data_IF_048203632304
#
_entry.id   IF_048203632304
#
_cell.length_a   1.000
_cell.length_b   1.000
_cell.length_c   1.000
_cell.angle_alpha   90.00
_cell.angle_beta   90.00
_cell.angle_gamma   90.00
#
_symmetry.space_group_name_H-M   'P 1'
#
loop_
_entity.id
_entity.type
_entity.pdbx_description
1 polymer ?
#
# COMPACT_ATOMS: atom_id res chain seq x y z
N UNK A 1 14.27 -8.52 -13.38
CA UNK A 1 13.74 -8.03 -11.80
C UNK A 1 14.79 -8.58 -10.76
N UNK A 2 15.65 -7.33 -10.03
CA UNK A 2 16.20 -7.85 -8.95
C UNK A 2 15.23 -7.80 -7.98
N UNK A 3 15.27 -8.99 -6.79
CA UNK A 3 14.43 -8.83 -5.92
C UNK A 3 15.22 -7.72 -4.82
N UNK A 4 14.73 -6.95 -3.57
CA UNK A 4 15.43 -6.12 -2.91
C UNK A 4 14.64 -6.41 -1.75
N UNK A 5 15.36 -6.81 -0.34
CA UNK A 5 14.65 -7.23 0.97
C UNK A 5 14.17 -6.13 1.68
N UNK A 6 14.28 -4.97 1.51
CA UNK A 6 14.02 -3.21 1.71
C UNK A 6 12.20 -3.17 0.99
N UNK A 7 11.91 -4.28 0.34
CA UNK A 7 10.65 -3.68 0.12
C UNK A 7 9.75 -4.58 0.59
N UNK A 8 10.27 -5.69 1.43
CA UNK A 8 9.56 -6.16 2.27
C UNK A 8 8.30 -5.50 2.97
N UNK A 9 7.39 -6.22 3.33
CA UNK A 9 6.25 -5.31 4.31
C UNK A 9 6.66 -5.38 5.32
N UNK A 10 6.06 -4.90 6.72
CA UNK A 10 6.32 -4.86 8.12
C UNK A 10 6.12 -6.25 8.53
N UNK A 11 7.01 -6.45 9.28
CA UNK A 11 6.54 -8.42 9.77
C UNK A 11 5.41 -8.27 10.83
N UNK A 12 4.42 -8.80 10.91
CA UNK A 12 3.59 -8.98 11.91
C UNK A 12 3.68 -9.31 13.17
N UNK A 13 4.56 -10.28 12.98
CA UNK A 13 5.06 -10.94 13.98
C UNK A 13 6.17 -10.11 15.18
N UNK A 14 6.89 -9.14 14.42
CA UNK A 14 7.92 -8.18 15.25
C UNK A 14 7.01 -6.57 15.40
N UNK A 15 6.30 -6.54 14.53
CA UNK A 15 4.84 -4.81 15.09
C UNK A 15 4.10 -5.30 14.84
N UNK A 16 2.81 -5.43 15.84
CA UNK A 16 1.57 -5.66 15.83
C UNK A 16 0.83 -4.91 14.73
N UNK A 17 0.06 -5.88 14.18
CA UNK A 17 -1.00 -4.58 12.84
C UNK A 17 -1.40 -3.29 13.53
N UNK A 18 -1.71 -3.28 14.30
CA UNK A 18 -2.11 -2.10 14.84
C UNK A 18 -1.04 -0.59 14.79
N UNK A 19 -0.11 -1.28 15.09
CA UNK A 19 1.30 -0.12 15.24
C UNK A 19 2.26 0.73 14.04
N UNK A 20 3.04 1.26 13.78
CA UNK A 20 3.41 1.61 12.87
C UNK A 20 2.75 2.80 11.70
N UNK A 21 3.44 3.28 10.68
CA UNK A 21 2.85 3.64 9.78
C UNK A 21 1.74 3.40 9.14
N UNK A 22 0.92 3.79 8.77
CA UNK A 22 -0.35 3.44 7.89
C UNK A 22 -0.21 3.41 6.76
N UNK A 23 0.66 2.72 5.93
CA UNK A 23 1.07 2.71 4.45
C UNK A 23 0.07 1.31 3.94
N UNK A 24 -0.35 1.48 2.51
CA UNK A 24 -0.78 0.64 1.76
C UNK A 24 -0.41 -1.13 2.14
N UNK A 25 -0.67 -1.94 2.48
CA UNK A 25 -0.47 -3.24 3.10
C UNK A 25 1.01 -3.16 3.70
N UNK A 26 1.08 -2.21 4.44
CA UNK A 26 1.98 -2.01 5.77
C UNK A 26 3.86 -2.30 4.38
N UNK A 27 3.33 -1.66 3.38
CA UNK A 27 4.63 -2.04 2.37
C UNK A 27 5.89 -0.50 2.84
N UNK A 28 6.66 -0.65 2.41
CA UNK A 28 7.83 0.60 2.71
C UNK A 28 7.42 1.73 1.46
N UNK A 29 7.65 2.55 2.20
CA UNK A 29 7.27 3.99 1.40
C UNK A 29 8.29 4.12 -0.07
N UNK A 30 8.22 4.45 -1.18
CA UNK A 30 9.11 4.98 -1.51
C UNK A 30 9.15 6.56 -2.69
N UNK A 31 9.39 7.29 -3.39
CA UNK A 31 9.37 7.87 -4.40
C UNK A 31 9.41 7.28 -5.39
N UNK A 32 8.92 7.27 -6.57
CA UNK A 32 8.59 7.11 -8.13
C UNK A 32 9.95 6.92 -8.84
N UNK A 33 10.10 5.57 -8.87
CA UNK A 33 11.79 5.39 -9.25
C UNK A 33 11.81 3.65 -9.92
N UNK A 34 12.52 3.72 -10.70
CA UNK A 34 12.53 2.41 -11.53
C UNK A 34 12.42 0.87 -11.06
N UNK A 35 13.26 0.91 -9.76
CA UNK A 35 13.28 -0.44 -9.08
C UNK A 35 11.31 -0.35 -8.36
N UNK A 36 10.82 0.85 -8.62
CA UNK A 36 9.72 0.29 -8.21
C UNK A 36 8.87 -0.56 -9.49
N UNK A 37 8.48 -1.92 -8.82
CA UNK A 37 7.74 -2.75 -9.92
C UNK A 37 6.56 -2.69 -9.95
N UNK A 38 5.55 -2.63 -8.62
CA UNK A 38 4.58 -1.77 -8.42
C UNK A 38 3.99 -1.16 -7.68
N UNK A 39 3.40 0.01 -8.25
CA UNK A 39 3.40 1.42 -7.15
C UNK A 39 1.97 1.05 -6.35
N UNK A 40 2.11 1.63 -5.55
CA UNK A 40 0.59 1.79 -4.76
C UNK A 40 0.16 3.23 -4.28
N UNK A 41 -0.49 3.56 -5.23
CA UNK A 41 -0.83 5.02 -5.16
C UNK A 41 -2.39 5.75 -4.61
N UNK A 42 -2.08 6.48 -3.47
CA UNK A 42 -4.03 7.47 -3.54
C UNK A 42 -3.92 8.43 -3.97
N UNK A 43 -5.69 8.20 -4.64
CA UNK A 43 -5.88 9.71 -5.15
C UNK A 43 -6.94 9.84 -4.66
N UNK A 44 -6.68 10.92 -3.58
CA UNK A 44 -7.93 11.98 -2.55
C UNK A 44 -8.32 12.73 -3.62
N UNK A 45 -9.14 12.49 -4.26
CA UNK A 45 -10.22 13.36 -5.08
C UNK A 45 -12.04 13.23 -4.93
N UNK A 46 -12.41 14.44 -4.83
CA UNK A 46 -13.89 14.13 -4.62
C UNK A 46 -14.44 15.33 -5.53
N UNK A 47 -13.72 16.39 -6.12
CA UNK A 47 -14.42 17.77 -6.51
C UNK A 47 -15.26 17.71 -7.86
N UNK A 48 -15.35 15.98 -8.30
CA UNK A 48 -16.24 15.81 -9.54
C UNK A 48 -17.46 15.46 -8.93
N UNK A 49 -17.75 15.20 -7.52
CA UNK A 49 -18.99 14.38 -6.83
C UNK A 49 -20.09 15.95 -6.87
N UNK A 50 -21.37 15.94 -6.97
CA UNK A 50 -22.49 16.70 -6.81
C UNK A 50 -23.12 16.56 -5.52
N UNK A 51 -22.87 15.41 -4.95
CA UNK A 51 -23.44 14.96 -3.74
C UNK A 51 -22.49 13.97 -2.85
N UNK A 52 -22.89 13.80 -1.11
CA UNK A 52 -22.33 13.28 -1.04
C UNK A 52 -20.86 13.03 -0.94
N UNK A 53 -19.74 14.03 -0.63
CA UNK A 53 -18.25 14.44 -0.54
C UNK A 53 -17.88 13.24 0.75
N UNK A 54 -16.76 13.24 0.41
CA UNK A 54 -15.98 12.01 1.47
C UNK A 54 -14.80 11.36 0.83
N UNK A 55 -15.00 11.10 -0.57
CA UNK A 55 -13.90 10.22 -1.15
C UNK A 55 -12.66 10.48 -1.10
N UNK A 56 -12.46 11.73 -0.84
CA UNK A 56 -10.99 12.39 -0.94
C UNK A 56 -10.68 11.77 0.58
N UNK A 57 -11.01 11.17 1.61
CA UNK A 57 -10.56 10.90 2.47
C UNK A 57 -10.61 9.26 2.52
N UNK A 58 -10.91 8.76 1.40
CA UNK A 58 -10.75 6.93 0.92
C UNK A 58 -9.01 6.97 0.94
N UNK A 59 -8.22 7.35 0.62
CA UNK A 59 -6.71 6.82 0.38
C UNK A 59 -6.35 6.21 1.98
N UNK A 60 -6.80 7.24 2.36
CA UNK A 60 -6.08 7.15 4.10
C UNK A 60 -6.58 5.80 4.85
N UNK A 61 -8.15 5.82 4.43
CA UNK A 61 -8.82 5.24 5.37
C UNK A 61 -9.03 3.61 4.81
N UNK A 62 -8.18 3.14 3.17
CA UNK A 62 -7.76 2.18 2.99
C UNK A 62 -6.50 1.69 3.07
N UNK A 63 -5.38 3.24 3.48
CA UNK A 63 -4.15 2.41 4.39
C UNK A 63 -4.11 2.05 5.53
N UNK A 64 -5.41 2.41 6.09
CA UNK A 64 -5.68 2.07 7.93
C UNK A 64 -6.54 0.59 7.61
N UNK A 65 -6.90 0.38 7.22
CA UNK A 65 -7.94 -1.28 6.98
C UNK A 65 -6.80 -1.94 5.98
N UNK A 66 -5.99 -1.77 5.23
CA UNK A 66 -4.78 -2.66 4.46
C UNK A 66 -4.00 -3.24 5.31
N UNK A 67 -4.38 -3.00 6.56
CA UNK A 67 -3.53 -3.30 7.71
C UNK A 67 -3.00 -4.89 8.38
N UNK A 68 -4.63 -5.10 7.92
CA UNK A 68 -4.92 -6.76 8.21
C UNK A 68 -4.94 -7.75 7.13
N UNK A 69 -4.33 -7.16 5.65
CA UNK A 69 -3.96 -8.00 4.59
C UNK A 69 -2.63 -8.76 5.11
N UNK A 70 -2.94 -10.23 4.44
CA UNK A 70 -1.72 -10.75 4.25
C UNK A 70 -0.75 -11.34 3.34
N UNK A 71 0.73 -11.86 3.56
CA UNK A 71 1.14 -11.71 2.26
C UNK A 71 0.88 -12.79 1.39
N UNK A 72 0.25 -13.47 1.64
CA UNK A 72 -0.48 -14.59 0.64
C UNK A 72 -1.58 -14.71 0.23
N UNK A 73 -2.49 -14.44 -1.00
CA UNK A 73 -3.12 -14.76 -1.64
C UNK A 73 -3.77 -16.37 -0.99
N UNK A 74 -4.57 -16.80 -0.08
CA UNK A 74 -5.34 -18.08 0.28
C UNK A 74 -5.11 -18.62 -1.11
N UNK A 75 -6.10 -18.64 -1.97
CA UNK A 75 -6.44 -19.43 -3.37
C UNK A 75 -5.56 -19.84 -4.00
N UNK A 76 -4.66 -18.76 -4.98
CA UNK A 76 -3.92 -19.10 -5.46
C UNK A 76 -2.49 -19.44 -5.11
N UNK A 77 -2.11 -19.17 -3.94
CA UNK A 77 -1.07 -19.40 -3.58
C UNK A 77 0.43 -18.13 -3.68
N UNK A 78 -0.08 -16.96 -4.47
CA UNK A 78 0.36 -16.10 -4.98
C UNK A 78 0.98 -15.20 -3.85
N UNK A 79 2.10 -14.72 -3.88
CA UNK A 79 3.19 -13.75 -2.77
C UNK A 79 3.56 -12.61 -3.73
N UNK A 80 2.57 -11.89 -3.81
CA UNK A 80 2.78 -10.48 -4.39
C UNK A 80 4.68 -10.19 -4.34
N UNK A 81 4.45 -9.94 -3.34
CA UNK A 81 5.51 -9.14 -2.30
C UNK A 81 7.17 -10.17 -2.30
N UNK A 82 7.31 -11.04 -2.66
CA UNK A 82 8.20 -11.99 -3.16
C UNK A 82 8.34 -12.08 -4.43
N UNK A 83 7.66 -11.63 -5.80
CA UNK A 83 7.99 -11.75 -7.03
C UNK A 83 7.71 -10.34 -7.29
N UNK A 84 7.64 -9.63 -7.14
CA UNK A 84 7.69 -7.53 -7.52
C UNK A 84 8.44 -7.12 -5.92
N UNK A 85 8.91 -5.95 -6.52
CA UNK A 85 9.07 -5.03 -5.24
C UNK A 85 7.66 -3.96 -5.51
N UNK A 86 6.99 -4.18 -4.19
CA UNK A 86 5.61 -3.45 -4.25
C UNK A 86 6.05 -2.12 -3.13
N UNK A 87 5.80 -1.13 -3.20
CA UNK A 87 5.70 0.18 -2.76
C UNK A 87 4.50 1.22 -2.46
N UNK A 88 4.45 1.88 -1.22
CA UNK A 88 3.25 3.13 -1.36
C UNK A 88 4.07 4.62 -2.05
N UNK A 89 3.71 4.86 -3.07
CA UNK A 89 4.09 5.69 -2.95
C UNK A 89 3.35 7.11 -2.87
N UNK A 90 2.72 7.45 -2.09
CA UNK A 90 2.09 8.15 -1.68
C UNK A 90 0.80 8.63 -2.30
N UNK A 91 0.31 9.45 -2.14
CA UNK A 91 -0.88 10.41 -2.75
C UNK A 91 -0.77 11.05 -4.09
N UNK A 92 -0.89 10.86 -5.40
CA UNK A 92 -1.00 11.93 -6.58
C UNK A 92 -1.60 13.26 -5.88
N UNK A 93 -0.48 14.41 -6.86
CA UNK A 93 -0.87 15.83 -5.80
C UNK A 93 -2.47 16.25 -6.71
N UNK A 94 -3.22 16.92 -6.24
CA UNK A 94 -4.59 17.14 -6.28
C UNK A 94 -4.83 18.72 -5.83
#
# INVERSE_FOLDING_TARGET
>A
MTKREDYQPVDPSVVPRFAGLATFMRTVTKEIIEEVDVGLVGVPFDLGLNHRTGARHGPAGVREMSRLIRRVHPTSGIRPFETCNVADLGDAPV
#
